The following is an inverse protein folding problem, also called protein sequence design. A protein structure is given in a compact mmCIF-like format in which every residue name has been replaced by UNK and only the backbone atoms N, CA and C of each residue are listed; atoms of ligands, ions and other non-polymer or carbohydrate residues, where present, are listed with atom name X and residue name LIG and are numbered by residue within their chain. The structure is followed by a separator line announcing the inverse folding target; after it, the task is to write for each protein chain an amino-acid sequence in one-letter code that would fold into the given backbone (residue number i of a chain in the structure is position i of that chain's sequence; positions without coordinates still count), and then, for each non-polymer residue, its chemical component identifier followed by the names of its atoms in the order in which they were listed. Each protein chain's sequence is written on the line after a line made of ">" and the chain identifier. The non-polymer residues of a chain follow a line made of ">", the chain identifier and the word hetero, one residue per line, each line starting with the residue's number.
data_IF_149155374235
#
_entry.id   IF_149155374235
#
_cell.length_a   1.000
_cell.length_b   1.000
_cell.length_c   1.000
_cell.angle_alpha   90.00
_cell.angle_beta   90.00
_cell.angle_gamma   90.00
#
_symmetry.space_group_name_H-M   'P 1'
#
loop_
_entity.id
_entity.type
_entity.pdbx_description
1 polymer ?
#
# COMPACT_ATOMS: atom_id res chain seq x y z
N UNK A 1 -19.10 14.70 11.43
CA UNK A 1 -19.31 14.49 10.18
C UNK A 1 -18.03 14.36 9.05
N UNK A 2 -16.79 14.66 9.39
CA UNK A 2 -15.69 14.82 8.25
C UNK A 2 -15.29 13.23 8.63
N UNK A 3 -15.72 12.39 9.58
CA UNK A 3 -15.02 10.98 9.42
C UNK A 3 -16.18 10.07 8.26
N UNK A 4 -16.58 10.49 8.49
CA UNK A 4 -17.99 9.36 7.26
C UNK A 4 -17.92 9.72 6.01
N UNK A 5 -17.84 10.73 5.44
CA UNK A 5 -17.68 10.93 4.13
C UNK A 5 -16.78 10.05 3.44
N UNK A 6 -15.45 9.46 3.91
CA UNK A 6 -14.55 9.04 2.86
C UNK A 6 -15.05 7.50 2.94
N UNK A 7 -16.05 6.66 4.08
CA UNK A 7 -17.07 5.63 3.65
C UNK A 7 -17.60 5.74 2.88
N UNK A 8 -18.38 6.86 2.70
CA UNK A 8 -19.87 7.31 2.27
C UNK A 8 -19.00 7.21 0.26
N UNK A 9 -17.73 7.60 0.41
CA UNK A 9 -17.28 8.30 -1.09
C UNK A 9 -17.09 6.21 -1.35
N UNK A 10 -16.52 5.48 -0.34
CA UNK A 10 -16.28 4.02 -0.81
C UNK A 10 -17.55 3.19 -1.32
N UNK A 11 -18.36 3.71 -0.70
CA UNK A 11 -20.07 2.96 -1.09
C UNK A 11 -20.18 3.61 -2.20
N UNK A 12 -20.35 5.01 -2.78
CA UNK A 12 -21.05 5.34 -3.86
C UNK A 12 -20.00 4.78 -5.23
N UNK A 13 -18.43 4.26 -4.78
CA UNK A 13 -17.56 3.95 -5.71
C UNK A 13 -18.30 2.37 -5.66
N UNK A 14 -18.24 1.55 -4.98
CA UNK A 14 -18.97 0.30 -5.34
C UNK A 14 -20.82 0.50 -5.96
N UNK A 15 -21.59 1.37 -5.64
CA UNK A 15 -22.58 1.34 -6.45
C UNK A 15 -22.16 1.68 -7.72
N UNK A 16 -21.28 2.70 -8.25
CA UNK A 16 -20.86 3.29 -9.80
C UNK A 16 -19.98 2.02 -10.12
N UNK A 17 -19.31 1.06 -9.76
CA UNK A 17 -18.28 -0.02 -10.53
C UNK A 17 -19.44 -0.84 -11.10
N UNK A 18 -19.22 -1.65 -12.13
CA UNK A 18 -19.89 -2.36 -12.91
C UNK A 18 -19.56 -3.95 -12.06
N UNK A 19 -20.79 -4.78 -12.16
CA UNK A 19 -20.43 -5.90 -11.43
C UNK A 19 -19.24 -6.87 -12.37
N UNK A 20 -18.75 -6.24 -13.40
CA UNK A 20 -17.28 -7.21 -13.94
C UNK A 20 -16.03 -6.71 -13.31
N UNK A 21 -15.99 -5.61 -13.12
CA UNK A 21 -14.82 -4.72 -12.04
C UNK A 21 -15.04 -5.47 -11.02
N UNK A 22 -16.42 -6.02 -10.36
CA UNK A 22 -16.22 -6.32 -8.65
C UNK A 22 -16.30 -7.80 -8.67
N UNK A 23 -16.19 -8.60 -9.80
CA UNK A 23 -16.63 -9.77 -9.79
C UNK A 23 -14.78 -10.47 -10.40
N UNK A 24 -14.29 -9.54 -11.27
CA UNK A 24 -12.86 -10.37 -12.12
C UNK A 24 -12.09 -9.71 -11.13
N UNK A 25 -12.55 -8.36 -10.79
CA UNK A 25 -11.26 -7.32 -10.48
C UNK A 25 -11.52 -6.62 -8.60
N UNK A 26 -12.00 -7.68 -7.83
CA UNK A 26 -12.69 -7.32 -6.96
C UNK A 26 -11.57 -6.36 -5.72
N UNK A 27 -10.16 -6.78 -6.19
CA UNK A 27 -9.09 -5.68 -5.38
C UNK A 27 -9.09 -4.74 -5.41
N UNK A 28 -9.63 -4.14 -6.92
CA UNK A 28 -10.01 -2.50 -7.14
C UNK A 28 -10.86 -1.91 -5.44
N UNK A 29 -12.18 -2.58 -5.82
CA UNK A 29 -12.98 -2.08 -3.84
C UNK A 29 -11.91 -1.46 -3.04
N UNK A 30 -11.08 -2.85 -2.67
CA UNK A 30 -10.06 -2.67 -1.45
C UNK A 30 -8.85 -1.65 -1.82
N UNK A 31 -8.57 -1.27 -3.27
CA UNK A 31 -7.51 -0.38 -3.11
C UNK A 31 -8.38 1.60 -3.38
N UNK A 32 -9.63 0.96 -3.82
CA UNK A 32 -10.52 2.67 -3.49
C UNK A 32 -10.31 2.68 -1.81
N UNK A 33 -11.22 1.28 -1.51
CA UNK A 33 -11.26 1.44 0.14
C UNK A 33 -10.11 2.13 0.85
N UNK A 34 -9.06 1.67 0.71
CA UNK A 34 -7.50 1.89 0.78
C UNK A 34 -7.27 3.62 0.84
N UNK A 35 -7.47 4.25 -0.15
CA UNK A 35 -7.38 5.50 -0.87
C UNK A 35 -8.01 6.41 -0.21
N UNK A 36 -9.46 6.19 -0.59
CA UNK A 36 -10.48 6.55 0.78
C UNK A 36 -10.33 7.13 1.61
N UNK A 37 -10.41 6.16 2.77
CA UNK A 37 -10.17 5.52 4.06
C UNK A 37 -9.10 5.48 4.89
N UNK A 38 -8.71 4.58 4.42
CA UNK A 38 -7.37 4.04 5.46
C UNK A 38 -5.86 4.90 5.33
N UNK A 39 -5.40 5.11 3.94
CA UNK A 39 -4.25 6.02 3.83
C UNK A 39 -4.39 7.21 4.17
N UNK A 40 -5.64 8.51 3.75
CA UNK A 40 -5.77 9.19 4.63
C UNK A 40 -5.70 9.42 6.26
N UNK A 41 -6.30 8.36 7.09
CA UNK A 41 -5.89 8.05 8.19
C UNK A 41 -4.44 7.43 8.94
N UNK A 42 -3.68 7.27 8.07
CA UNK A 42 -2.72 6.22 7.97
C UNK A 42 -1.32 7.95 8.14
N UNK A 43 -1.76 8.73 6.67
CA UNK A 43 -1.02 9.83 6.96
C UNK A 43 -1.16 10.96 7.98
N UNK A 44 -2.17 10.95 8.58
CA UNK A 44 -2.91 11.96 9.41
C UNK A 44 -1.83 10.87 10.69
N UNK A 45 -1.81 9.73 11.31
CA UNK A 45 -1.61 9.17 12.21
C UNK A 45 0.50 9.62 11.83
N UNK A 46 0.70 9.63 10.68
CA UNK A 46 1.98 9.95 10.69
C UNK A 46 2.58 11.33 10.54
N UNK A 47 1.27 11.88 11.20
CA UNK A 47 1.57 13.47 11.16
C UNK A 47 1.71 14.16 9.89
N UNK A 48 1.58 13.62 8.77
CA UNK A 48 1.01 13.90 7.37
C UNK A 48 -0.40 14.74 7.30
N UNK A 49 -0.18 15.84 7.06
CA UNK A 49 -1.63 16.37 6.40
C UNK A 49 -1.98 15.95 5.73
N UNK A 50 -3.62 15.17 5.21
CA UNK A 50 -4.15 15.10 4.12
C UNK A 50 -5.34 16.09 3.53
N UNK A 51 -4.97 16.92 2.77
CA UNK A 51 -5.38 18.30 3.02
C UNK A 51 -6.48 17.94 1.32
N UNK A 52 -7.12 19.08 0.97
CA UNK A 52 -8.21 18.81 -0.26
C UNK A 52 -7.71 18.48 -1.47
N UNK A 53 -5.83 18.60 -1.75
CA UNK A 53 -5.22 17.65 -2.77
C UNK A 53 -5.16 16.36 -2.73
N UNK A 54 -4.87 15.75 -1.96
CA UNK A 54 -5.05 13.93 -1.12
C UNK A 54 -6.23 13.33 -1.50
N UNK A 55 -7.27 14.70 -1.09
CA UNK A 55 -9.17 13.69 -1.71
C UNK A 55 -8.94 14.15 -3.13
N UNK A 56 -9.18 15.07 -3.73
CA UNK A 56 -9.11 15.15 -5.09
C UNK A 56 -8.22 14.27 -5.80
N UNK A 57 -6.75 13.69 -5.57
CA UNK A 57 -6.18 12.94 -6.03
C UNK A 57 -6.96 11.19 -5.82
N UNK A 58 -7.08 11.16 -4.78
CA UNK A 58 -7.87 9.73 -4.33
C UNK A 58 -8.67 9.20 -5.09
N UNK A 59 -10.03 10.98 -5.18
CA UNK A 59 -10.95 10.85 -6.33
C UNK A 59 -10.48 10.81 -7.80
N UNK A 60 -9.73 11.14 -8.43
CA UNK A 60 -9.31 10.97 -9.45
C UNK A 60 -8.70 9.29 -9.53
N UNK A 61 -8.32 9.17 -8.68
CA UNK A 61 -7.76 7.31 -8.55
C UNK A 61 -9.07 6.30 -8.55
N UNK A 62 -10.38 6.88 -7.94
CA UNK A 62 -11.39 5.91 -8.21
C UNK A 62 -11.91 6.25 -9.12
N UNK A 63 -11.70 7.10 -9.76
CA UNK A 63 -12.50 7.57 -11.67
C UNK A 63 -11.61 6.66 -12.48
N UNK A 64 -10.21 6.47 -12.20
CA UNK A 64 -9.67 5.36 -12.80
C UNK A 64 -9.95 4.02 -12.79
N UNK A 65 -10.19 3.33 -11.45
CA UNK A 65 -10.65 2.18 -11.73
C UNK A 65 -11.63 2.15 -12.42
N UNK A 66 -13.19 2.87 -12.28
CA UNK A 66 -14.38 2.81 -12.81
C UNK A 66 -14.23 3.15 -14.16
N UNK A 67 -13.18 3.63 -14.56
CA UNK A 67 -12.73 3.53 -16.55
C UNK A 67 -12.03 2.15 -16.79
N UNK A 68 -11.45 1.06 -15.76
CA UNK A 68 -10.98 0.46 -16.59
C UNK A 68 -12.13 -0.76 -17.25
N UNK A 69 -11.62 -2.06 -17.65
CA UNK A 69 -10.62 -1.09 -18.89
C UNK A 69 -10.39 0.14 -20.08
N UNK A 70 -9.69 1.16 -20.07
CA UNK A 70 -9.75 2.50 -20.38
C UNK A 70 -8.70 3.28 -20.39
N UNK A 71 -8.36 3.50 -21.96
CA UNK A 71 -7.00 3.99 -22.44
C UNK A 71 -6.75 5.09 -21.29
N UNK A 72 -7.64 5.80 -20.73
CA UNK A 72 -7.55 7.33 -19.84
C UNK A 72 -7.53 7.10 -18.81
N UNK A 73 -7.55 5.80 -17.97
CA UNK A 73 -7.74 5.13 -17.14
C UNK A 73 -6.10 5.51 -15.93
N UNK A 74 -4.84 5.28 -16.52
CA UNK A 74 -3.59 5.40 -16.50
C UNK A 74 -3.10 7.05 -16.19
N UNK A 75 -3.82 8.00 -16.70
CA UNK A 75 -3.94 9.41 -16.77
C UNK A 75 -4.68 9.96 -15.44
N UNK A 76 -5.78 9.25 -15.01
CA UNK A 76 -6.50 9.27 -13.61
C UNK A 76 -5.84 9.01 -12.67
N UNK A 77 -4.89 7.57 -13.16
CA UNK A 77 -4.12 7.58 -11.73
C UNK A 77 -3.27 8.07 -11.07
N UNK A 78 -2.39 8.64 -12.48
CA UNK A 78 -0.92 9.49 -12.22
C UNK A 78 -0.82 10.32 -10.91
N UNK A 79 -1.61 11.38 -10.74
CA UNK A 79 -1.74 12.24 -9.72
C UNK A 79 -1.49 11.88 -8.67
N UNK A 80 -2.75 10.56 -8.22
CA UNK A 80 -2.57 9.83 -7.13
C UNK A 80 -1.15 9.59 -6.77
N UNK A 81 -0.56 8.84 -7.99
CA UNK A 81 0.97 7.75 -7.86
C UNK A 81 2.09 9.01 -7.65
N UNK A 82 1.85 10.13 -8.42
CA UNK A 82 2.99 11.21 -7.98
C UNK A 82 3.11 11.50 -6.77
N UNK A 83 1.57 12.14 -6.11
CA UNK A 83 1.75 12.22 -4.41
C UNK A 83 2.23 11.22 -3.26
N UNK A 84 1.85 10.14 -3.70
CA UNK A 84 2.44 9.39 -3.15
C UNK A 84 3.98 8.75 -3.03
N UNK A 85 4.78 8.69 -4.36
CA UNK A 85 6.10 9.02 -4.77
C UNK A 85 6.52 10.06 -4.16
N UNK A 86 6.38 11.41 -4.38
CA UNK A 86 6.83 12.58 -3.72
C UNK A 86 6.81 12.61 -2.15
N UNK A 87 5.66 12.12 -1.63
CA UNK A 87 6.03 11.85 0.29
C UNK A 87 6.76 10.59 0.62
N UNK A 88 7.07 9.57 -0.03
CA UNK A 88 7.71 8.82 -0.11
C UNK A 88 9.22 8.98 0.00
N UNK A 89 9.44 9.81 -1.11
CA UNK A 89 11.00 10.36 -1.21
C UNK A 89 11.47 11.40 -0.76
N UNK A 90 10.12 12.31 0.05
CA UNK A 90 10.52 13.13 0.91
C UNK A 90 11.15 12.65 2.52
N UNK A 91 9.95 11.47 2.33
CA UNK A 91 10.92 10.78 4.04
C UNK A 91 12.01 10.39 3.82
N UNK A 92 12.06 9.69 2.49
CA UNK A 92 13.48 9.12 2.13
C UNK A 92 14.82 9.99 2.19
N UNK A 93 14.31 11.27 1.95
CA UNK A 93 15.41 12.36 1.69
C UNK A 93 15.91 12.59 3.64
N UNK A 94 14.89 12.67 4.27
CA UNK A 94 14.81 13.13 5.68
C UNK A 94 15.49 12.09 6.40
N UNK A 95 15.38 10.64 6.28
CA UNK A 95 15.88 9.48 6.22
C UNK A 95 17.59 9.12 6.32
N UNK A 96 17.86 10.07 5.21
CA UNK A 96 18.97 9.99 4.49
C UNK A 96 20.12 10.96 5.39
N UNK A 97 19.41 11.52 6.33
CA UNK A 97 20.43 12.79 6.76
C UNK A 97 20.80 12.49 8.14
N UNK A 98 22.37 12.04 8.75
CA UNK A 98 22.46 11.58 9.64
C UNK A 98 21.94 11.58 11.23
N UNK A 99 21.54 10.76 12.13
CA UNK A 99 20.17 11.28 13.03
C UNK A 99 20.69 9.82 13.82
N UNK A 100 20.14 10.01 15.11
CA UNK A 100 19.45 8.67 15.72
C UNK A 100 18.07 8.37 15.49
N UNK A 101 18.13 7.77 14.22
CA UNK A 101 16.81 6.43 14.16
C UNK A 101 16.91 5.92 15.03
N UNK A 102 14.89 5.65 15.72
CA UNK A 102 14.41 4.66 16.04
C UNK A 102 13.50 3.91 15.18
N UNK A 103 13.43 2.72 15.45
CA UNK A 103 12.45 1.75 14.89
C UNK A 103 11.25 2.65 14.67
N UNK A 104 10.51 3.12 15.09
CA UNK A 104 9.17 3.86 14.55
C UNK A 104 9.38 4.99 13.29
N UNK A 105 10.62 5.39 13.18
CA UNK A 105 11.05 6.35 12.04
C UNK A 105 11.12 5.60 10.58
N UNK A 106 12.01 4.24 11.06
CA UNK A 106 12.07 3.33 9.90
C UNK A 106 10.57 2.71 9.43
N UNK A 107 9.26 2.83 10.65
CA UNK A 107 8.20 2.34 9.85
C UNK A 107 7.42 3.38 9.20
N UNK A 108 7.87 4.34 9.87
CA UNK A 108 7.05 5.76 9.67
C UNK A 108 7.45 5.51 8.06
N UNK A 109 8.98 5.49 7.60
CA UNK A 109 9.35 5.78 6.00
C UNK A 109 9.09 4.24 5.55
N UNK A 110 8.75 3.16 5.84
CA UNK A 110 8.33 1.89 4.71
C UNK A 110 7.70 2.12 4.70
N UNK A 111 5.99 2.88 5.53
CA UNK A 111 4.82 2.50 5.15
C UNK A 111 4.69 3.65 4.19
N UNK A 112 5.37 4.54 3.83
CA UNK A 112 4.99 5.48 2.36
C UNK A 112 6.10 4.89 1.62
N UNK A 113 6.61 4.14 1.84
CA UNK A 113 7.44 3.70 0.35
C UNK A 113 6.61 2.42 0.14
N UNK A 114 5.78 1.38 0.74
CA UNK A 114 4.47 0.60 0.56
C UNK A 114 3.65 1.55 -0.26
N UNK A 115 3.13 2.66 0.47
CA UNK A 115 1.89 3.20 -0.26
C UNK A 115 2.58 3.23 -1.63
N UNK A 116 3.46 4.29 -1.99
CA UNK A 116 4.20 4.53 -2.96
C UNK A 116 4.08 3.43 -4.01
N UNK A 117 4.60 2.35 -3.87
CA UNK A 117 4.64 0.80 -4.38
C UNK A 117 3.03 0.01 -4.52
N UNK A 118 2.47 0.65 -4.02
CA UNK A 118 1.13 0.32 -4.21
C UNK A 118 0.21 0.87 -5.45
N UNK A 119 1.00 2.49 -5.07
CA UNK A 119 0.37 2.90 -6.46
C UNK A 119 0.78 2.87 -7.70
N UNK A 120 1.87 2.55 -7.52
CA UNK A 120 3.11 2.06 -8.51
C UNK A 120 2.20 0.59 -9.38
N UNK A 121 1.90 -0.16 -8.55
CA UNK A 121 1.36 -1.21 -9.37
C UNK A 121 -0.27 -1.06 -9.89
N UNK A 122 -0.63 -0.39 -8.97
CA UNK A 122 -1.71 0.08 -9.25
C UNK A 122 -2.09 0.96 -10.64
N UNK A 123 -1.17 1.56 -10.70
CA UNK A 123 -1.11 2.36 -11.77
C UNK A 123 -0.77 1.61 -12.98
N UNK A 124 0.33 0.31 -13.08
CA UNK A 124 0.72 -0.76 -13.54
C UNK A 124 -0.58 -1.52 -14.33
N UNK A 125 -1.65 -1.80 -13.32
CA UNK A 125 -2.50 -2.91 -13.51
C UNK A 125 -3.45 -1.79 -14.78
N UNK A 126 -3.92 -0.36 -13.87
CA UNK A 126 -4.44 -0.10 -15.03
C UNK A 126 -3.88 0.70 -16.51
N UNK A 127 -2.67 0.70 -16.51
CA UNK A 127 -2.35 0.61 -17.81
C UNK A 127 -2.27 -0.56 -18.50
N UNK A 128 -2.84 -1.57 -18.12
CA UNK A 128 -2.43 -3.17 -18.90
C UNK A 128 -0.95 -3.68 -18.95
N UNK A 129 -0.35 -2.53 -18.02
CA UNK A 129 1.22 -3.22 -17.57
C UNK A 129 1.61 -4.18 -16.82
N UNK A 130 2.13 -5.43 -17.29
CA UNK A 130 2.49 -6.74 -16.89
C UNK A 130 4.00 -6.56 -16.15
N UNK A 131 4.19 -6.02 -14.91
CA UNK A 131 5.44 -6.27 -14.85
C UNK A 131 6.67 -7.58 -14.37
N UNK A 132 7.43 -7.96 -15.30
CA UNK A 132 7.89 -9.45 -15.05
C UNK A 132 7.12 -10.60 -15.51
N UNK A 133 5.56 -9.50 -16.48
CA UNK A 133 4.82 -10.87 -17.02
C UNK A 133 3.81 -11.44 -15.86
N UNK A 134 3.78 -11.17 -14.87
CA UNK A 134 2.81 -11.16 -13.70
C UNK A 134 1.24 -11.31 -14.65
N UNK A 135 0.56 -11.95 -13.96
CA UNK A 135 -0.89 -12.37 -14.46
C UNK A 135 -1.48 -11.02 -13.82
N UNK A 136 -2.63 -10.69 -14.44
CA UNK A 136 -3.15 -9.45 -14.24
C UNK A 136 -3.82 -9.12 -12.77
N UNK A 137 -4.30 -10.63 -12.67
CA UNK A 137 -4.78 -10.49 -11.16
C UNK A 137 -4.03 -10.24 -10.05
N UNK A 138 -2.78 -10.70 -10.12
CA UNK A 138 -1.52 -10.51 -9.46
C UNK A 138 -0.79 -8.88 -8.91
N UNK A 139 -0.72 -8.55 -10.38
CA UNK A 139 -1.00 -7.48 -10.81
C UNK A 139 -1.82 -6.17 -9.65
N UNK A 140 -2.81 -6.59 -10.15
CA UNK A 140 -3.76 -5.90 -9.29
C UNK A 140 -4.09 -6.20 -7.76
N UNK A 141 -3.66 -7.15 -7.10
CA UNK A 141 -3.26 -8.07 -5.69
C UNK A 141 -2.33 -7.00 -4.89
N UNK A 142 -1.19 -7.37 -6.08
CA UNK A 142 0.02 -6.91 -5.22
C UNK A 142 -0.28 -4.76 -5.08
N UNK A 143 -0.84 -4.34 -5.98
CA UNK A 143 -1.61 -2.85 -5.56
C UNK A 143 -2.56 -2.57 -4.09
N UNK A 144 -3.65 -3.77 -3.96
CA UNK A 144 -4.47 -3.66 -2.55
C UNK A 144 -3.11 -3.96 -1.28
N UNK A 145 -2.24 -4.87 -1.82
CA UNK A 145 -1.80 -5.57 -0.69
C UNK A 145 -0.69 -4.95 -0.25
N UNK A 146 -0.21 -3.92 -0.75
CA UNK A 146 1.01 -2.67 -0.62
C UNK A 146 -0.12 -1.45 0.20
N UNK A 147 -1.35 -1.27 -0.51
CA UNK A 147 -1.89 -0.57 0.54
C UNK A 147 -2.60 -0.91 2.02
N UNK A 148 -3.02 -1.79 1.82
CA UNK A 148 -3.70 -2.54 3.24
C UNK A 148 -2.45 -3.23 3.87
N UNK A 149 -2.12 -4.21 3.53
CA UNK A 149 -1.19 -4.95 4.94
C UNK A 149 0.43 -4.63 4.18
N UNK A 150 0.80 -3.35 3.36
CA UNK A 150 2.10 -2.72 3.49
C UNK A 150 1.38 -1.37 3.58
N UNK A 151 1.29 -0.45 3.88
CA UNK A 151 1.04 0.57 4.14
C UNK A 151 0.10 0.90 5.88
N UNK A 152 -1.04 -0.10 5.70
CA UNK A 152 -2.12 0.21 7.13
C UNK A 152 -1.52 -0.21 8.26
N UNK A 153 -0.91 -1.67 8.21
CA UNK A 153 -0.58 -2.46 9.05
C UNK A 153 0.79 -2.09 9.88
N UNK A 154 1.62 -1.60 9.12
CA UNK A 154 2.69 -0.96 9.22
C UNK A 154 2.71 0.30 10.14
N UNK A 155 1.63 1.20 9.72
CA UNK A 155 1.47 2.20 10.42
C UNK A 155 0.54 1.79 11.56
N UNK A 156 -0.25 0.89 12.09
CA UNK A 156 -0.69 -0.08 12.91
C UNK A 156 0.33 -0.03 13.83
N UNK A 157 1.20 -1.09 13.73
CA UNK A 157 2.39 -1.41 14.17
C UNK A 157 3.29 -0.37 14.55
N UNK A 158 3.65 0.61 14.21
CA UNK A 158 4.15 2.08 14.45
C UNK A 158 3.62 2.56 15.64
N UNK A 159 2.23 2.62 15.27
CA UNK A 159 1.49 3.36 16.76
C UNK A 159 1.44 2.45 17.67
N UNK A 160 1.40 1.34 17.68
CA UNK A 160 1.71 0.15 18.87
C UNK A 160 2.95 0.44 19.33
N UNK A 161 4.23 0.57 18.34
CA UNK A 161 5.48 0.99 19.44
C UNK A 161 5.36 2.41 19.91
N UNK A 162 4.96 3.23 19.66
CA UNK A 162 5.20 4.50 20.02
C UNK A 162 4.05 5.03 21.67
N UNK A 163 3.31 3.73 21.84
CA UNK A 163 2.23 3.56 22.85
C UNK A 163 3.15 3.07 24.12
N UNK A 164 3.14 3.89 24.97
CA UNK A 164 4.03 3.87 26.11
C UNK A 164 3.86 2.46 27.11
N UNK A 165 3.11 1.51 26.74
CA UNK A 165 2.98 0.43 27.26
C UNK A 165 2.82 -0.86 26.18
N UNK A 166 3.77 -0.91 25.23
CA UNK A 166 3.85 -1.55 24.29
C UNK A 166 4.30 -3.07 24.69
N UNK A 167 3.65 -4.09 24.55
CA UNK A 167 3.60 -5.32 24.99
C UNK A 167 5.00 -6.01 23.93
N UNK A 168 6.19 -6.71 24.90
CA UNK A 168 7.66 -7.59 24.26
C UNK A 168 6.96 -7.58 22.72
N UNK A 169 5.95 -8.31 22.60
CA UNK A 169 5.47 -8.93 21.36
C UNK A 169 5.09 -8.18 20.07
N UNK A 170 4.89 -6.63 19.64
CA UNK A 170 5.06 -5.77 19.11
C UNK A 170 6.12 -4.96 18.77
N UNK A 171 7.52 -5.54 19.34
CA UNK A 171 8.42 -4.92 18.39
C UNK A 171 8.90 -6.24 17.20
N UNK A 172 8.63 -7.44 17.32
CA UNK A 172 8.57 -9.01 16.59
C UNK A 172 7.98 -8.35 15.82
N UNK A 173 6.80 -7.71 15.94
CA UNK A 173 5.49 -7.60 15.26
C UNK A 173 5.76 -6.45 14.05
N UNK A 174 6.47 -5.37 14.88
CA UNK A 174 6.69 -4.22 13.96
C UNK A 174 8.03 -4.82 12.69
N UNK A 175 8.91 -5.53 13.23
CA UNK A 175 9.71 -5.97 12.13
C UNK A 175 9.64 -6.79 11.09
N UNK A 176 8.73 -7.51 11.74
CA UNK A 176 7.82 -8.91 10.72
C UNK A 176 7.12 -7.40 9.49
N UNK A 177 6.20 -6.99 9.99
CA UNK A 177 6.03 -5.41 9.09
C UNK A 177 6.24 -4.73 8.31
N UNK A 178 7.78 -4.50 8.82
CA UNK A 178 9.05 -3.65 8.23
C UNK A 178 9.45 -4.42 7.18
N UNK A 179 9.86 -6.14 6.99
CA UNK A 179 10.87 -6.59 6.55
C UNK A 179 10.14 -7.95 5.94
N UNK A 180 8.79 -8.55 6.45
CA UNK A 180 8.23 -9.22 5.86
C UNK A 180 7.28 -8.91 4.45
N UNK A 181 6.95 -7.56 3.73
CA UNK A 181 6.92 -7.45 2.53
C UNK A 181 7.80 -7.58 1.51
N UNK A 182 8.79 -6.60 1.91
CA UNK A 182 10.26 -7.14 0.75
C UNK A 182 10.79 -8.27 0.85
N UNK A 183 10.61 -9.22 2.01
CA UNK A 183 11.14 -10.15 2.01
C UNK A 183 9.66 -11.60 0.80
N UNK A 184 8.79 -11.21 1.20
CA UNK A 184 7.70 -11.99 0.42
C UNK A 184 7.99 -11.38 -1.19
N UNK A 185 7.38 -10.09 -1.43
CA UNK A 185 7.84 -9.83 -2.77
C UNK A 185 9.06 -10.50 -3.80
N UNK A 186 10.83 -10.31 -2.79
CA UNK A 186 11.76 -10.67 -3.34
C UNK A 186 11.52 -12.56 -3.60
N UNK A 187 10.72 -12.91 -2.36
CA UNK A 187 10.82 -14.22 -2.93
C UNK A 187 10.22 -14.67 -4.24
N UNK A 188 9.30 -14.18 -4.47
CA UNK A 188 8.12 -14.06 -5.47
C UNK A 188 8.51 -13.58 -7.00
N UNK A 189 9.60 -12.55 -6.89
CA UNK A 189 10.23 -12.21 -7.87
C UNK A 189 10.90 -12.93 -8.10
N UNK A 190 12.05 -13.89 -7.57
CA UNK A 190 13.09 -14.58 -7.07
C UNK A 190 12.60 -15.58 -8.55
N UNK A 191 11.35 -16.47 -8.03
CA UNK A 191 10.78 -17.87 -8.47
C UNK A 191 10.20 -17.52 -9.99
N UNK A 192 9.73 -15.63 -10.01
CA UNK A 192 9.36 -15.64 -11.54
C UNK A 192 10.31 -15.77 -12.00
N UNK A 193 11.18 -15.04 -11.82
CA UNK A 193 12.93 -15.03 -12.53
C UNK A 193 13.86 -16.63 -13.02
N UNK A 194 13.07 -17.70 -12.76
CA UNK A 194 13.14 -19.08 -12.56
C UNK A 194 14.02 -19.54 -11.35
N UNK A 195 14.31 -18.94 -9.96
CA UNK A 195 14.93 -19.52 -8.83
C UNK A 195 14.17 -20.15 -8.27
N UNK A 196 14.75 -21.64 -7.54
CA UNK A 196 13.75 -22.88 -7.03
C UNK A 196 12.78 -22.12 -5.92
N UNK A 197 11.70 -22.66 -5.94
CA UNK A 197 10.15 -22.61 -5.16
C UNK A 197 10.82 -22.37 -3.71
N UNK A 198 11.83 -23.49 -3.28
CA UNK A 198 12.21 -23.20 -1.87
C UNK A 198 12.86 -21.55 -1.23
N UNK A 199 13.15 -20.63 -2.11
CA UNK A 199 13.22 -19.27 -1.59
C UNK A 199 12.53 -18.46 -1.08
N UNK A 200 11.20 -18.68 -2.31
CA UNK A 200 9.84 -18.22 -1.81
C UNK A 200 9.02 -18.60 -0.59
N UNK A 201 8.85 -20.09 -0.48
CA UNK A 201 9.13 -20.88 0.81
C UNK A 201 9.36 -20.35 2.02
N UNK A 202 11.40 -20.17 1.75
CA UNK A 202 11.71 -19.67 2.65
C UNK A 202 11.41 -18.35 3.64
N UNK A 203 11.20 -17.57 2.26
CA UNK A 203 10.74 -16.02 2.53
C UNK A 203 9.42 -15.82 3.45
N UNK A 204 8.15 -16.75 2.91
CA UNK A 204 7.44 -16.43 3.59
C UNK A 204 6.93 -17.40 4.89
N UNK A 205 8.07 -18.59 5.00
CA UNK A 205 7.90 -18.45 6.48
C UNK A 205 9.32 -17.58 7.36
N UNK A 206 10.22 -17.29 6.85
CA UNK A 206 10.41 -16.17 7.71
C UNK A 206 9.85 -14.64 7.91
N UNK A 207 8.96 -14.76 7.30
CA UNK A 207 8.43 -13.31 7.45
C UNK A 207 6.96 -13.69 8.68
N UNK A 208 6.53 -15.45 8.74
CA UNK A 208 5.70 -15.82 9.48
C UNK A 208 5.93 -15.78 11.10
N UNK A 209 7.49 -16.52 11.18
CA UNK A 209 8.39 -16.62 12.11
C UNK A 209 8.65 -15.57 12.73
N UNK A 210 9.24 -14.09 12.18
CA UNK A 210 9.34 -13.11 12.82
C UNK A 210 8.39 -11.84 13.32
N UNK A 211 6.98 -12.59 13.15
CA UNK A 211 5.57 -12.44 13.69
C UNK A 211 5.49 -12.99 14.68
N UNK A 212 6.20 -13.83 14.90
CA UNK A 212 5.94 -15.10 16.10
C UNK A 212 6.93 -15.11 17.26
N UNK A 213 8.38 -14.44 17.04
CA UNK A 213 9.64 -14.23 17.66
C UNK A 213 9.24 -13.41 18.91
#
# INVERSE_FOLDING_TARGET
>A
MKRIAPLAGWLIFLLLADDALLMEHWEAALVALAALTLVPAGLRLSGIDDGPVYYATAAMFCVAYLQYPGIYAPLWALPYTLLAAWLAMRETAAIATPGKWRLEDWMRWAALVYWATGAVWALSFLAGWRPLDFDAVIVGLTAAHFHVAGFVLTIIARCLLEASVAPPVVRPVALATLLGMPMVAAGITLTKLGYPTGIESAAATGFAVLAFA
#
